data_IF_232535815354
#
_entry.id   IF_232535815354
#
_cell.length_a   1.000
_cell.length_b   1.000
_cell.length_c   1.000
_cell.angle_alpha   90.00
_cell.angle_beta   90.00
_cell.angle_gamma   90.00
#
_symmetry.space_group_name_H-M   'P 1'
#
loop_
_entity.id
_entity.type
_entity.pdbx_description
1 polymer ?
#
# COMPACT_ATOMS: atom_id res chain seq x y z
N UNK A 1 2.09 -23.00 -2.40
CA UNK A 1 1.60 -22.26 -1.16
C UNK A 1 0.06 -22.32 -1.11
N UNK A 2 -0.23 -23.13 -0.07
CA UNK A 2 -1.94 -22.85 0.50
C UNK A 2 -2.44 -21.59 0.12
N UNK A 3 -3.67 -21.05 0.10
CA UNK A 3 -4.35 -19.66 -0.51
C UNK A 3 -4.05 -19.75 1.20
N UNK A 4 -4.34 -19.79 2.26
CA UNK A 4 -4.43 -19.64 3.41
C UNK A 4 -3.32 -19.46 3.85
N UNK A 5 -1.76 -19.88 3.78
CA UNK A 5 -0.76 -19.08 4.12
C UNK A 5 -0.33 -17.90 3.25
N UNK A 6 -1.28 -17.43 2.08
CA UNK A 6 -0.69 -16.43 1.53
C UNK A 6 -1.44 -15.17 1.85
N UNK A 7 -3.04 -15.55 2.17
CA UNK A 7 -3.82 -14.46 2.96
C UNK A 7 -3.16 -14.37 4.43
N UNK A 8 -2.54 -15.05 5.08
CA UNK A 8 -1.99 -15.12 6.39
C UNK A 8 -0.71 -13.62 6.25
N UNK A 9 0.35 -14.35 5.74
CA UNK A 9 1.47 -13.44 4.79
C UNK A 9 0.60 -12.22 4.36
N UNK A 10 -0.10 -11.72 3.76
CA UNK A 10 -0.90 -10.56 3.19
C UNK A 10 -1.34 -9.84 4.42
N UNK A 11 -2.06 -10.49 5.36
CA UNK A 11 -2.29 -9.73 6.74
C UNK A 11 -1.31 -9.65 7.78
N UNK A 12 -0.66 -10.20 7.74
CA UNK A 12 0.87 -10.07 8.59
C UNK A 12 1.50 -8.82 8.02
N UNK A 13 1.92 -8.52 6.75
CA UNK A 13 1.92 -7.36 6.09
C UNK A 13 1.46 -6.07 6.15
N UNK A 14 0.29 -6.15 6.23
CA UNK A 14 -0.75 -5.50 6.33
C UNK A 14 -0.81 -4.78 7.98
N UNK A 15 -1.09 -5.54 9.25
CA UNK A 15 -0.66 -5.34 10.21
C UNK A 15 0.64 -4.48 10.69
N UNK A 16 2.01 -4.84 9.80
CA UNK A 16 3.02 -4.13 9.81
C UNK A 16 3.17 -3.01 9.17
N UNK A 17 2.60 -2.41 8.00
CA UNK A 17 2.51 -1.73 7.43
C UNK A 17 1.92 -0.87 7.66
N UNK A 18 0.38 -1.36 8.50
CA UNK A 18 -0.44 -0.56 9.25
C UNK A 18 -0.23 0.12 10.77
N UNK A 19 1.32 -0.43 11.37
CA UNK A 19 1.98 -0.26 12.86
C UNK A 19 2.87 0.96 12.07
N UNK A 20 3.42 0.50 10.74
CA UNK A 20 4.65 1.66 10.45
C UNK A 20 3.96 2.56 9.81
N UNK A 21 2.68 2.91 9.42
CA UNK A 21 2.17 4.31 9.22
C UNK A 21 1.91 4.94 10.79
N UNK A 22 1.44 5.04 12.01
CA UNK A 22 1.26 5.51 13.01
C UNK A 22 3.10 5.69 13.54
N UNK A 23 3.56 4.95 13.27
CA UNK A 23 4.92 5.22 14.08
C UNK A 23 5.34 6.25 12.68
N UNK A 24 5.26 6.33 11.49
CA UNK A 24 5.86 7.49 10.70
C UNK A 24 5.02 8.64 11.01
N UNK A 25 3.90 8.46 11.26
CA UNK A 25 3.13 10.32 11.10
C UNK A 25 2.93 10.50 12.89
N UNK A 26 3.65 9.54 13.63
CA UNK A 26 3.93 10.29 14.59
C UNK A 26 5.35 10.86 14.65
N UNK A 27 6.25 10.73 13.99
CA UNK A 27 7.93 10.94 13.72
C UNK A 27 7.78 12.06 13.46
N UNK A 28 7.15 12.89 13.17
CA UNK A 28 7.25 14.48 12.62
C UNK A 28 6.85 14.59 11.08
N UNK A 29 6.52 15.90 10.36
CA UNK A 29 6.27 16.39 9.39
C UNK A 29 7.05 16.46 8.88
N UNK A 30 7.86 16.05 8.13
CA UNK A 30 9.11 16.09 7.27
C UNK A 30 8.86 15.36 6.11
N UNK A 31 8.86 16.12 4.84
CA UNK A 31 8.18 14.78 3.41
C UNK A 31 8.45 13.85 3.31
N UNK A 32 10.32 13.43 4.23
CA UNK A 32 10.49 12.00 3.68
C UNK A 32 9.45 10.97 4.33
N UNK A 33 9.03 11.86 5.58
CA UNK A 33 8.02 10.61 6.60
C UNK A 33 6.77 10.67 6.30
N UNK A 34 6.52 11.70 5.24
CA UNK A 34 4.37 12.17 4.70
C UNK A 34 5.01 10.82 3.54
N UNK A 35 6.49 11.12 2.78
CA UNK A 35 6.67 9.53 1.53
C UNK A 35 6.92 7.96 2.09
N UNK A 36 7.00 8.22 3.43
CA UNK A 36 7.27 6.72 3.84
C UNK A 36 5.76 6.55 4.23
N UNK A 37 4.72 7.48 4.82
CA UNK A 37 3.63 7.06 4.94
C UNK A 37 2.57 6.59 3.72
N UNK A 38 3.22 7.60 2.95
CA UNK A 38 2.73 7.05 1.21
C UNK A 38 2.90 5.99 1.17
N UNK A 39 4.46 5.83 0.67
CA UNK A 39 4.89 4.46 0.65
C UNK A 39 4.12 3.16 1.27
N UNK A 40 3.95 3.09 2.36
CA UNK A 40 3.23 2.52 3.27
C UNK A 40 2.00 1.93 3.06
N UNK A 41 1.57 3.17 2.51
CA UNK A 41 -0.40 2.91 1.98
C UNK A 41 -0.17 2.41 0.77
N UNK A 42 0.47 2.59 -0.50
CA UNK A 42 0.68 2.13 -1.34
C UNK A 42 1.02 0.13 -1.97
N UNK A 43 1.90 0.18 -0.55
CA UNK A 43 2.10 -0.97 -0.23
C UNK A 43 1.11 -1.70 0.08
N UNK A 44 0.13 -1.51 1.43
CA UNK A 44 -1.45 -2.12 1.72
C UNK A 44 -2.50 -2.22 0.39
N UNK A 45 -2.17 -1.47 -0.70
CA UNK A 45 -3.04 -1.39 -1.51
C UNK A 45 -2.74 -2.40 -2.77
N UNK A 46 -1.39 -2.80 -2.84
CA UNK A 46 -0.66 -3.76 -3.25
C UNK A 46 -1.08 -5.27 -2.63
N UNK A 47 -0.93 -5.17 -1.48
CA UNK A 47 -0.95 -6.53 -0.84
C UNK A 47 -2.87 -6.83 -0.51
N UNK A 48 -3.83 -5.84 -0.94
CA UNK A 48 -5.24 -6.43 -0.96
C UNK A 48 -5.96 -6.74 -2.08
N UNK A 49 -4.76 -6.27 -3.09
CA UNK A 49 -5.18 -6.12 -4.78
C UNK A 49 -4.41 -7.16 -5.30
N UNK A 50 -3.62 -7.26 -4.79
CA UNK A 50 -2.53 -8.77 -5.57
C UNK A 50 -3.16 -10.47 -4.41
N UNK A 51 -3.28 -10.01 -3.11
CA UNK A 51 -3.04 -10.77 -1.88
C UNK A 51 -4.66 -11.45 -2.18
N UNK A 52 -5.48 -10.09 -1.27
CA UNK A 52 -7.02 -10.70 -0.92
C UNK A 52 -8.13 -10.40 -1.68
N UNK A 53 -8.14 -9.93 -3.60
CA UNK A 53 -8.54 -9.36 -4.35
C UNK A 53 -8.49 -10.85 -5.52
N UNK A 54 -6.85 -11.61 -5.12
CA UNK A 54 -6.41 -12.33 -5.90
C UNK A 54 -6.33 -11.80 -7.38
N UNK A 55 -6.00 -10.56 -7.32
CA UNK A 55 -6.08 -10.10 -9.03
C UNK A 55 -4.59 -10.33 -9.51
N UNK A 56 -3.66 -10.74 -9.27
CA UNK A 56 -2.39 -11.16 -9.60
C UNK A 56 -2.87 -12.02 -10.66
N UNK A 57 -4.10 -12.91 -11.02
CA UNK A 57 -4.24 -13.62 -11.60
C UNK A 57 -5.29 -13.20 -12.95
N UNK A 58 -5.77 -11.81 -12.38
CA UNK A 58 -6.63 -11.03 -13.31
C UNK A 58 -5.95 -10.47 -14.49
N UNK A 59 -7.01 -9.47 -15.55
CA UNK A 59 -6.07 -8.99 -16.64
C UNK A 59 -5.44 -7.82 -15.91
N UNK A 60 -4.25 -7.13 -16.65
CA UNK A 60 -3.41 -6.23 -16.06
C UNK A 60 -4.23 -4.81 -16.01
N UNK A 61 -5.30 -4.65 -16.57
CA UNK A 61 -6.03 -3.60 -16.79
C UNK A 61 -6.85 -3.48 -15.03
N UNK A 62 -7.55 -4.35 -15.08
CA UNK A 62 -7.98 -4.25 -13.51
C UNK A 62 -6.84 -3.87 -12.48
N UNK A 63 -6.14 -4.26 -12.29
CA UNK A 63 -5.05 -4.50 -11.24
C UNK A 63 -4.39 -3.26 -11.64
N UNK A 64 -4.08 -2.09 -13.00
CA UNK A 64 -3.45 -1.34 -13.14
C UNK A 64 -4.73 0.34 -12.56
N UNK A 65 -6.19 0.12 -12.87
CA UNK A 65 -6.84 0.57 -12.51
C UNK A 65 -6.48 1.03 -10.66
N UNK A 66 -6.93 -0.25 -9.84
CA UNK A 66 -6.99 -0.52 -8.55
C UNK A 66 -5.83 0.19 -7.99
N UNK A 67 -4.45 -0.11 -8.39
CA UNK A 67 -3.07 0.34 -8.31
C UNK A 67 -2.61 2.18 -8.75
N UNK A 68 -3.28 2.54 -9.60
CA UNK A 68 -3.17 3.18 -10.42
C UNK A 68 -3.55 4.74 -9.56
N UNK A 69 -4.71 4.31 -9.36
CA UNK A 69 -5.69 5.00 -8.01
C UNK A 69 -4.96 5.53 -6.96
N UNK A 70 -4.01 4.82 -5.98
CA UNK A 70 -3.83 4.90 -4.96
C UNK A 70 -1.88 5.81 -5.65
N UNK A 71 -1.52 5.18 -6.65
CA UNK A 71 -0.23 5.79 -6.91
C UNK A 71 -0.22 7.12 -6.98
N UNK A 72 -1.45 7.60 -8.35
CA UNK A 72 -1.94 8.59 -8.59
C UNK A 72 -2.27 9.60 -7.28
N UNK A 73 -2.98 9.18 -6.48
CA UNK A 73 -3.22 9.76 -5.18
C UNK A 73 -1.43 9.75 -3.96
N UNK A 74 -0.91 9.53 -3.92
CA UNK A 74 0.59 9.56 -3.72
C UNK A 74 1.63 10.28 -4.09
N UNK A 75 1.31 10.37 -5.60
CA UNK A 75 2.63 11.49 -6.27
C UNK A 75 1.63 12.68 -5.95
N UNK A 76 -0.01 13.04 -6.06
CA UNK A 76 -0.92 14.08 -5.80
C UNK A 76 -0.39 14.60 -4.42
N UNK A 77 -0.50 13.88 -3.41
CA UNK A 77 -0.09 14.18 -1.86
C UNK A 77 1.61 14.87 -2.27
N UNK A 78 1.96 13.80 -2.37
CA UNK A 78 3.77 14.40 -2.79
C UNK A 78 3.68 16.06 -3.19
N UNK A 79 3.54 16.45 -4.45
CA UNK A 79 3.57 17.39 -5.08
C UNK A 79 2.75 18.51 -4.45
N UNK A 80 2.21 18.71 -3.53
CA UNK A 80 1.40 19.88 -2.82
C UNK A 80 2.46 19.20 -1.67
N UNK A 81 3.05 19.11 -1.68
CA UNK A 81 4.34 18.72 -0.32
C UNK A 81 5.36 19.22 -0.56
N UNK A 82 5.87 19.25 -2.03
CA UNK A 82 7.41 20.46 -2.35
C UNK A 82 7.04 21.85 -2.71
#
# INVERSE_FOLDING_TARGET
MSASKILVGCWLGLAVLSVSTVLLGNAGATLALAAGVLLAAFGKAWLITDGFMELRHAPPAWRLLLLGWPLLMAIGVLLTLL
#
